data_IF_281600587405
#
_entry.id   IF_281600587405
#
_cell.length_a   1.000
_cell.length_b   1.000
_cell.length_c   1.000
_cell.angle_alpha   90.00
_cell.angle_beta   90.00
_cell.angle_gamma   90.00
#
_symmetry.space_group_name_H-M   'P 1'
#
loop_
_entity.id
_entity.type
_entity.pdbx_description
1 polymer ?
#
# COMPACT_ATOMS: atom_id res chain seq x y z
N UNK A 1 42.02 30.41 -51.40
CA UNK A 1 42.83 29.30 -51.26
C UNK A 1 41.95 28.14 -51.61
N UNK A 2 41.95 27.50 -53.07
CA UNK A 2 41.13 26.02 -53.44
C UNK A 2 42.03 24.74 -52.53
N UNK A 3 40.63 24.50 -52.17
CA UNK A 3 40.61 22.68 -50.99
C UNK A 3 41.22 21.98 -52.30
N UNK A 4 41.90 21.27 -52.14
CA UNK A 4 42.29 20.58 -53.42
C UNK A 4 41.08 19.11 -52.75
N UNK A 5 40.60 18.09 -53.82
CA UNK A 5 39.22 17.49 -53.97
C UNK A 5 40.38 15.96 -52.77
N UNK A 6 41.52 16.05 -52.66
CA UNK A 6 42.09 15.05 -51.52
C UNK A 6 41.93 15.72 -50.16
N UNK A 7 42.10 16.92 -50.01
CA UNK A 7 41.56 17.44 -48.62
C UNK A 7 39.87 17.23 -48.28
N UNK A 8 39.22 17.38 -49.36
CA UNK A 8 37.83 17.01 -49.15
C UNK A 8 37.51 15.88 -48.67
N UNK A 9 38.06 15.05 -49.31
CA UNK A 9 38.06 13.70 -49.48
C UNK A 9 39.00 12.98 -48.03
N UNK A 10 39.71 14.03 -47.78
CA UNK A 10 40.89 13.38 -46.21
C UNK A 10 39.34 13.62 -44.97
N UNK A 11 39.13 15.13 -45.28
CA UNK A 11 37.60 15.39 -44.07
C UNK A 11 36.70 14.60 -43.53
N UNK A 12 36.47 14.32 -44.99
CA UNK A 12 35.11 13.51 -45.06
C UNK A 12 35.32 12.01 -44.07
N UNK A 13 36.29 11.34 -44.91
CA UNK A 13 36.71 9.91 -44.24
C UNK A 13 37.18 10.40 -42.57
N UNK A 14 37.58 11.43 -42.26
CA UNK A 14 37.99 11.79 -40.82
C UNK A 14 36.06 11.84 -40.08
N UNK A 15 35.82 12.64 -40.87
CA UNK A 15 33.97 13.04 -40.26
C UNK A 15 33.67 11.03 -40.05
N UNK A 16 33.43 10.47 -40.86
CA UNK A 16 32.93 9.40 -41.32
C UNK A 16 33.46 8.51 -40.13
N UNK A 17 34.55 8.29 -40.17
CA UNK A 17 35.62 7.56 -38.72
C UNK A 17 35.24 8.01 -37.65
N UNK A 18 35.11 9.63 -36.92
CA UNK A 18 34.38 9.77 -35.62
C UNK A 18 32.75 9.46 -35.53
N UNK A 19 32.06 9.30 -36.35
CA UNK A 19 30.63 9.37 -36.88
C UNK A 19 30.60 7.68 -36.08
N UNK A 20 31.40 6.82 -36.98
CA UNK A 20 31.11 5.70 -36.85
C UNK A 20 32.27 5.03 -35.48
N UNK A 21 33.15 5.46 -34.95
CA UNK A 21 33.60 5.33 -33.57
C UNK A 21 32.68 5.62 -32.05
N UNK A 22 31.26 7.04 -32.54
CA UNK A 22 30.42 7.00 -31.28
C UNK A 22 29.61 5.74 -31.50
N UNK A 23 29.08 5.30 -32.80
CA UNK A 23 28.35 3.81 -32.78
C UNK A 23 28.73 2.57 -32.60
N UNK A 24 30.27 2.71 -32.58
CA UNK A 24 31.42 1.30 -32.39
C UNK A 24 31.14 1.51 -30.64
N UNK A 25 31.44 2.44 -30.08
CA UNK A 25 31.16 2.58 -28.67
C UNK A 25 29.49 1.61 -28.14
N UNK A 26 28.70 2.41 -28.91
CA UNK A 26 27.32 1.77 -28.64
C UNK A 26 26.98 0.91 -28.56
N UNK A 27 27.70 0.10 -29.95
CA UNK A 27 27.58 -1.45 -30.54
C UNK A 27 27.84 -2.23 -29.34
N UNK A 28 29.78 -2.32 -29.10
CA UNK A 28 30.20 -2.69 -27.74
C UNK A 28 29.45 -3.00 -26.81
N UNK A 29 28.47 -1.81 -26.15
CA UNK A 29 27.90 -1.21 -25.13
C UNK A 29 26.94 -2.34 -24.71
N UNK A 30 25.48 -2.58 -26.03
CA UNK A 30 24.80 -3.39 -26.65
C UNK A 30 25.35 -4.78 -26.34
N UNK A 31 25.89 -4.71 -27.48
CA UNK A 31 26.66 -6.56 -27.23
C UNK A 31 26.79 -6.71 -25.90
N UNK A 32 27.36 -6.20 -24.64
CA UNK A 32 27.97 -6.34 -23.42
C UNK A 32 26.17 -6.67 -22.86
N UNK A 33 25.34 -5.86 -22.87
CA UNK A 33 24.53 -5.75 -22.52
C UNK A 33 23.68 -6.64 -23.17
N UNK A 34 23.64 -7.45 -24.20
CA UNK A 34 23.24 -8.52 -24.50
C UNK A 34 23.79 -10.36 -23.60
N UNK A 35 24.98 -9.80 -23.31
CA UNK A 35 25.39 -10.79 -22.52
C UNK A 35 25.55 -11.09 -21.39
N UNK A 36 24.74 -9.68 -20.85
CA UNK A 36 24.30 -9.62 -19.36
C UNK A 36 23.04 -10.70 -19.46
N UNK A 37 22.67 -11.57 -18.94
CA UNK A 37 21.33 -12.25 -18.77
C UNK A 37 20.86 -10.86 -18.03
N UNK A 38 19.68 -10.08 -18.57
CA UNK A 38 19.21 -9.82 -17.28
C UNK A 38 18.12 -10.38 -16.11
N UNK A 39 18.58 -10.25 -15.01
CA UNK A 39 17.94 -10.24 -13.62
C UNK A 39 16.71 -10.53 -13.91
N UNK A 40 15.92 -11.50 -14.13
CA UNK A 40 14.60 -11.77 -14.52
C UNK A 40 13.88 -11.37 -13.34
N UNK A 41 13.35 -9.58 -13.10
CA UNK A 41 12.44 -9.36 -12.40
C UNK A 41 11.21 -9.77 -12.45
N UNK A 42 11.18 -11.26 -12.01
CA UNK A 42 9.28 -11.41 -12.34
C UNK A 42 8.71 -11.18 -12.00
N UNK A 43 7.80 -9.94 -13.17
CA UNK A 43 6.72 -9.50 -13.21
C UNK A 43 5.64 -9.52 -12.39
N UNK A 44 5.27 -10.79 -12.05
CA UNK A 44 4.49 -11.23 -10.80
C UNK A 44 4.87 -10.53 -9.68
N UNK A 45 6.15 -10.79 -9.45
CA UNK A 45 6.85 -10.12 -8.06
C UNK A 45 6.23 -8.42 -7.65
N UNK A 46 5.83 -7.82 -8.50
CA UNK A 46 5.50 -6.33 -9.20
C UNK A 46 3.89 -6.14 -8.75
N UNK A 47 3.56 -7.23 -9.69
CA UNK A 47 1.96 -7.17 -9.96
C UNK A 47 0.80 -8.58 -9.03
N UNK A 48 1.56 -9.32 -8.29
CA UNK A 48 0.79 -10.09 -7.28
C UNK A 48 0.83 -9.81 -6.06
N UNK A 49 -0.21 -9.45 -5.38
CA UNK A 49 -0.03 -9.45 -3.64
C UNK A 49 0.83 -10.37 -2.97
N UNK A 50 -0.38 -11.80 -3.68
CA UNK A 50 -0.24 -13.11 -2.73
C UNK A 50 1.17 -13.75 -3.49
N UNK A 51 2.15 -12.93 -4.13
CA UNK A 51 2.99 -13.90 -4.96
C UNK A 51 4.13 -15.08 -3.93
N UNK A 52 4.15 -14.38 -2.70
CA UNK A 52 5.27 -15.20 -1.62
C UNK A 52 4.89 -16.28 -1.49
N UNK A 53 3.23 -16.22 -1.12
CA UNK A 53 2.17 -17.02 -0.61
C UNK A 53 2.19 -18.61 -1.86
N UNK A 54 2.11 -17.96 -3.14
CA UNK A 54 1.65 -18.69 -3.92
C UNK A 54 3.28 -19.50 -4.15
N UNK A 55 3.78 -18.96 -4.18
CA UNK A 55 4.97 -19.37 -5.07
C UNK A 55 6.28 -20.15 -3.79
N UNK A 56 6.05 -19.78 -2.60
CA UNK A 56 5.66 -20.87 -1.66
C UNK A 56 5.16 -22.37 -1.36
N UNK A 57 3.69 -22.09 -1.52
CA UNK A 57 2.95 -23.12 -1.60
C UNK A 57 3.58 -24.00 -3.42
N UNK A 58 3.88 -23.64 -4.49
CA UNK A 58 4.27 -24.47 -5.47
C UNK A 58 5.45 -25.01 -5.07
N UNK A 59 6.55 -24.21 -4.31
CA UNK A 59 7.88 -24.86 -3.84
C UNK A 59 7.64 -26.18 -3.21
N UNK A 60 6.94 -26.18 -2.05
CA UNK A 60 6.24 -27.19 -1.13
C UNK A 60 5.52 -28.70 -2.14
N UNK A 61 4.99 -27.83 -2.87
CA UNK A 61 4.32 -29.36 -3.84
C UNK A 61 5.46 -30.17 -4.68
N UNK A 62 6.06 -29.66 -4.95
CA UNK A 62 7.50 -30.06 -5.60
C UNK A 62 8.55 -31.17 -4.31
N UNK A 63 8.50 -30.20 -2.94
CA UNK A 63 9.22 -30.78 -2.34
C UNK A 63 8.69 -31.94 -1.39
N UNK A 64 7.49 -31.90 -1.43
CA UNK A 64 6.71 -32.95 -0.27
C UNK A 64 6.76 -34.05 -1.44
N UNK A 65 7.27 -34.63 -2.74
CA UNK A 65 7.33 -35.71 -3.28
C UNK A 65 9.19 -36.13 -3.03
N UNK A 66 9.84 -35.27 -2.56
CA UNK A 66 11.20 -36.15 -2.54
C UNK A 66 11.43 -37.21 -1.05
N UNK A 67 11.73 -38.09 -1.20
CA UNK A 67 12.11 -38.70 0.04
C UNK A 67 12.20 -38.34 1.35
N UNK A 68 11.56 -38.85 1.83
CA UNK A 68 12.00 -38.43 3.51
C UNK A 68 11.28 -39.90 4.61
N UNK A 69 12.16 -39.36 5.70
CA UNK A 69 12.57 -40.39 6.91
C UNK A 69 11.40 -40.25 7.94
N UNK A 70 11.10 -41.19 8.47
CA UNK A 70 9.74 -40.74 9.50
C UNK A 70 10.35 -41.02 11.25
N UNK A 71 10.09 -39.15 11.45
CA UNK A 71 10.89 -38.93 13.21
C UNK A 71 9.84 -38.36 14.00
N UNK A 72 9.85 -38.70 14.88
CA UNK A 72 9.11 -37.80 15.94
C UNK A 72 7.23 -37.93 15.25
N UNK A 73 6.37 -38.94 14.71
CA UNK A 73 5.24 -39.23 14.02
C UNK A 73 5.10 -38.24 12.64
N UNK A 74 6.09 -37.50 12.09
CA UNK A 74 6.07 -36.60 11.24
C UNK A 74 7.23 -37.30 9.90
N UNK A 75 7.20 -37.35 8.91
CA UNK A 75 7.89 -36.90 7.63
C UNK A 75 9.12 -35.84 7.64
N UNK A 76 10.28 -36.11 7.53
CA UNK A 76 11.39 -35.26 7.54
C UNK A 76 12.32 -35.81 6.03
N UNK A 77 12.21 -34.59 5.28
CA UNK A 77 13.05 -34.17 4.14
C UNK A 77 13.67 -33.41 4.15
N UNK A 78 14.81 -34.01 3.89
CA UNK A 78 16.15 -32.71 3.38
C UNK A 78 16.10 -32.72 1.39
N UNK A 79 16.12 -31.07 1.73
CA UNK A 79 16.22 -30.40 0.60
C UNK A 79 17.62 -29.45 0.62
N UNK A 80 18.53 -29.86 -0.32
CA UNK A 80 19.74 -29.00 0.43
C UNK A 80 20.55 -28.78 1.46
N UNK A 81 20.11 -27.47 1.66
CA UNK A 81 20.59 -27.00 3.36
C UNK A 81 18.93 -26.93 4.20
N UNK A 82 18.06 -27.42 3.66
CA UNK A 82 16.80 -27.14 4.12
C UNK A 82 16.14 -28.00 4.50
N UNK A 83 15.71 -28.29 6.34
CA UNK A 83 14.75 -29.69 6.58
C UNK A 83 13.55 -29.62 6.79
N UNK A 84 12.76 -29.62 5.96
CA UNK A 84 11.25 -29.75 6.39
C UNK A 84 10.79 -31.24 7.07
N UNK A 85 10.05 -30.52 7.91
CA UNK A 85 9.35 -31.29 8.79
C UNK A 85 7.64 -31.10 8.56
N UNK A 86 7.38 -32.06 7.62
CA UNK A 86 5.79 -32.53 7.53
C UNK A 86 4.73 -33.40 8.70
N UNK A 87 3.88 -32.76 9.38
CA UNK A 87 3.00 -33.16 10.29
C UNK A 87 1.81 -33.52 9.75
N UNK A 88 1.59 -34.85 9.68
CA UNK A 88 -0.04 -34.55 9.23
C UNK A 88 -0.94 -35.04 10.01
N UNK A 89 -0.82 -34.09 11.13
CA UNK A 89 -2.24 -34.08 12.12
C UNK A 89 -1.84 -32.91 12.45
N UNK A 90 -2.67 -32.08 13.25
CA UNK A 90 -2.86 -30.77 14.01
C UNK A 90 -1.62 -30.86 15.44
N UNK A 91 -0.73 -29.61 15.16
CA UNK A 91 0.29 -29.88 16.13
C UNK A 91 -0.01 -28.28 17.01
N UNK A 92 0.57 -28.73 18.34
CA UNK A 92 0.46 -27.49 19.50
C UNK A 92 1.91 -27.60 20.15
N UNK A 93 2.49 -26.75 19.96
CA UNK A 93 4.09 -25.96 20.31
C UNK A 93 4.02 -25.52 21.89
N UNK A 94 5.31 -26.42 22.48
CA UNK A 94 4.85 -25.20 24.11
C UNK A 94 5.59 -24.02 24.09
N UNK A 95 5.45 -22.75 24.79
CA UNK A 95 6.00 -21.72 25.34
C UNK A 95 7.64 -21.77 24.85
N UNK A 96 7.93 -20.77 23.87
CA UNK A 96 9.35 -20.82 23.90
C UNK A 96 10.41 -22.11 23.43
N UNK A 97 9.33 -22.54 22.29
CA UNK A 97 9.91 -23.63 21.78
C UNK A 97 11.06 -22.79 20.25
N UNK A 98 11.62 -23.47 19.70
CA UNK A 98 13.00 -22.70 18.99
C UNK A 98 13.14 -23.96 18.01
N UNK A 99 12.38 -23.56 16.70
CA UNK A 99 13.02 -24.11 15.46
C UNK A 99 13.49 -23.79 14.51
N UNK A 100 13.81 -24.34 13.83
CA UNK A 100 14.68 -24.17 12.49
C UNK A 100 14.47 -24.64 10.95
N UNK A 101 13.34 -25.60 11.17
CA UNK A 101 13.11 -26.15 10.07
C UNK A 101 12.11 -25.39 9.23
N UNK A 102 11.65 -25.82 8.29
CA UNK A 102 10.37 -25.62 7.20
C UNK A 102 9.65 -26.33 7.86
N UNK A 103 8.70 -25.60 7.99
CA UNK A 103 7.46 -27.04 9.02
C UNK A 103 6.18 -26.86 8.21
N UNK A 104 5.65 -28.08 7.78
CA UNK A 104 4.69 -27.95 6.74
C UNK A 104 3.43 -28.96 8.07
N UNK A 105 2.10 -28.51 8.28
CA UNK A 105 0.91 -28.71 8.83
C UNK A 105 0.24 -29.07 7.99
N UNK A 106 0.02 -30.28 8.26
CA UNK A 106 -1.71 -30.20 6.93
C UNK A 106 -3.59 -30.31 7.64
N UNK A 107 -3.01 -30.52 9.73
CA UNK A 107 -4.06 -29.94 10.36
C UNK A 107 -3.88 -28.51 10.80
N UNK A 108 -4.03 -28.20 12.37
CA UNK A 108 -4.38 -26.92 13.09
C UNK A 108 -2.91 -26.98 13.39
N UNK A 109 -2.24 -25.45 13.18
CA UNK A 109 -0.76 -25.56 14.10
C UNK A 109 -1.04 -24.80 15.47
N UNK A 110 -0.73 -24.14 16.37
CA UNK A 110 -0.53 -23.49 17.47
C UNK A 110 0.53 -23.44 18.10
N UNK A 111 1.21 -22.29 18.79
CA UNK A 111 2.25 -22.25 19.54
C UNK A 111 1.93 -21.46 21.08
N UNK A 112 2.45 -21.79 21.88
CA UNK A 112 2.51 -20.79 23.21
C UNK A 112 3.65 -19.38 22.75
N UNK A 113 3.61 -18.65 23.88
CA UNK A 113 4.15 -17.40 23.93
C UNK A 113 6.06 -17.55 23.77
N UNK A 114 6.79 -16.89 22.95
CA UNK A 114 8.08 -16.74 22.83
C UNK A 114 8.75 -17.67 22.16
N UNK A 115 7.94 -18.06 21.27
CA UNK A 115 8.09 -19.15 20.45
C UNK A 115 9.65 -18.57 19.39
N UNK A 116 10.44 -19.00 18.98
CA UNK A 116 11.31 -18.87 17.41
C UNK A 116 11.27 -19.74 16.46
N UNK A 117 10.97 -19.46 15.55
CA UNK A 117 10.47 -20.47 14.09
C UNK A 117 11.25 -19.29 12.78
N UNK A 118 12.15 -20.08 12.94
CA UNK A 118 13.53 -19.43 12.21
C UNK A 118 13.24 -19.77 10.48
N UNK A 119 12.86 -20.32 10.11
CA UNK A 119 11.95 -20.75 8.55
C UNK A 119 10.61 -20.52 8.40
N UNK A 120 9.79 -20.94 6.99
CA UNK A 120 8.89 -21.09 6.57
C UNK A 120 8.03 -21.59 7.25
N UNK A 121 6.79 -21.48 7.46
CA UNK A 121 5.57 -22.14 8.56
C UNK A 121 4.93 -22.23 7.34
N UNK A 122 3.90 -24.14 6.95
CA UNK A 122 2.67 -23.71 5.62
C UNK A 122 1.68 -24.32 6.81
N UNK A 123 0.73 -23.98 6.77
CA UNK A 123 -0.43 -24.71 7.45
C UNK A 123 -2.20 -24.48 6.35
N UNK A 124 -2.26 -26.23 6.61
CA UNK A 124 -3.75 -26.17 5.73
C UNK A 124 -4.63 -25.95 6.70
N UNK A 125 -4.95 -26.10 8.03
CA UNK A 125 -5.71 -25.69 8.76
C UNK A 125 -5.73 -24.24 9.27
N UNK A 126 -6.43 -24.07 10.75
CA UNK A 126 -6.17 -22.95 11.11
C UNK A 126 -4.92 -22.99 11.92
N UNK A 127 -4.42 -21.87 12.01
CA UNK A 127 -3.22 -21.44 12.58
C UNK A 127 -3.12 -20.24 13.75
N UNK A 128 -2.39 -20.47 14.82
CA UNK A 128 -2.63 -19.09 15.92
C UNK A 128 -1.13 -19.19 16.34
N UNK A 129 -0.27 -17.95 16.38
CA UNK A 129 1.00 -17.74 16.89
C UNK A 129 0.67 -17.25 18.37
N UNK A 130 1.44 -17.91 19.19
CA UNK A 130 1.27 -17.14 20.32
C UNK A 130 2.27 -15.94 20.51
N UNK A 131 2.19 -15.17 21.46
CA UNK A 131 2.22 -13.97 21.86
C UNK A 131 3.57 -13.89 22.15
N UNK A 132 4.53 -12.64 21.34
CA UNK A 132 5.78 -12.43 21.17
C UNK A 132 6.76 -13.25 20.80
N UNK A 133 5.92 -14.24 20.34
CA UNK A 133 6.69 -15.19 19.04
C UNK A 133 7.36 -14.64 17.79
N UNK A 134 8.17 -15.07 17.28
CA UNK A 134 8.50 -14.45 16.20
C UNK A 134 8.66 -15.57 15.33
N UNK A 135 8.09 -15.36 13.72
CA UNK A 135 8.03 -16.14 12.61
C UNK A 135 8.94 -15.84 11.38
N UNK A 136 9.80 -16.37 10.34
CA UNK A 136 10.29 -15.82 9.72
C UNK A 136 9.33 -16.13 8.14
N UNK A 137 7.97 -16.21 7.90
CA UNK A 137 7.20 -16.31 7.23
C UNK A 137 6.26 -17.10 6.96
N UNK A 138 5.06 -17.23 6.93
CA UNK A 138 3.82 -18.30 7.17
C UNK A 138 3.06 -18.50 6.15
N UNK A 139 2.74 -19.20 5.59
CA UNK A 139 0.90 -19.86 4.86
C UNK A 139 0.49 -20.46 5.32
N UNK A 140 -1.41 -19.86 5.55
CA UNK A 140 -2.12 -20.92 6.04
C UNK A 140 -3.24 -20.75 4.98
N UNK A 141 -3.99 -21.98 4.87
CA UNK A 141 -4.99 -22.33 4.65
C UNK A 141 -6.60 -22.04 4.97
N UNK A 142 -6.64 -22.46 6.31
CA UNK A 142 -7.18 -21.54 7.12
C UNK A 142 -6.97 -20.02 7.81
N UNK A 143 -7.86 -20.03 8.54
CA UNK A 143 -7.66 -18.43 9.46
C UNK A 143 -6.10 -18.32 10.26
N UNK A 144 -5.82 -16.97 10.25
CA UNK A 144 -4.41 -16.66 10.69
C UNK A 144 -4.67 -16.02 12.01
N UNK A 145 -4.12 -16.22 12.91
CA UNK A 145 -4.39 -15.42 14.37
C UNK A 145 -2.73 -15.49 14.75
N UNK A 146 -2.33 -13.71 14.65
CA UNK A 146 -1.24 -13.62 15.07
C UNK A 146 -1.57 -12.85 16.49
N UNK A 147 -1.00 -13.27 17.75
CA UNK A 147 -1.43 -13.14 19.19
C UNK A 147 -0.58 -11.53 19.10
N UNK A 148 -0.63 -10.78 20.30
CA UNK A 148 -0.09 -9.60 20.59
C UNK A 148 1.38 -9.65 20.43
N UNK A 149 2.09 -8.82 20.31
CA UNK A 149 3.71 -8.54 20.31
C UNK A 149 4.51 -9.67 18.82
N UNK A 150 3.62 -10.86 18.23
CA UNK A 150 4.31 -11.06 17.55
C UNK A 150 4.81 -10.46 16.00
N UNK A 151 5.75 -11.09 15.99
CA UNK A 151 6.89 -10.71 15.26
C UNK A 151 6.93 -11.72 13.57
N UNK A 152 6.30 -11.05 12.54
CA UNK A 152 6.20 -11.77 10.65
C UNK A 152 7.66 -10.89 10.60
N UNK A 153 8.63 -11.65 10.69
CA UNK A 153 10.02 -11.14 9.57
C UNK A 153 9.77 -10.87 8.15
N UNK A 154 9.32 -11.49 7.57
CA UNK A 154 9.40 -11.58 5.87
C UNK A 154 7.62 -11.20 5.62
N UNK A 155 7.10 -12.38 4.85
CA UNK A 155 5.48 -12.20 4.95
C UNK A 155 4.80 -13.23 5.35
N UNK A 156 3.31 -12.64 5.47
CA UNK A 156 2.22 -13.63 6.09
C UNK A 156 1.22 -13.33 4.74
N UNK A 157 0.73 -15.24 4.94
CA UNK A 157 -0.08 -15.30 3.96
C UNK A 157 -1.38 -15.89 3.88
N UNK A 158 -2.49 -15.78 4.41
CA UNK A 158 -3.98 -16.38 4.46
C UNK A 158 -5.08 -16.58 3.49
N UNK A 159 -5.86 -17.84 2.93
CA UNK A 159 -7.22 -17.77 2.27
C UNK A 159 -8.27 -17.63 3.26
N UNK A 160 -7.92 -17.59 4.66
CA UNK A 160 -8.80 -17.07 6.06
C UNK A 160 -8.73 -15.66 6.32
N UNK A 161 -9.35 -15.52 7.23
CA UNK A 161 -9.06 -14.31 7.95
C UNK A 161 -7.74 -14.38 8.56
N UNK A 162 -7.18 -12.80 8.71
CA UNK A 162 -5.92 -12.49 9.52
C UNK A 162 -6.35 -11.87 10.20
N UNK A 163 -6.17 -12.27 11.65
CA UNK A 163 -6.05 -11.12 12.78
C UNK A 163 -4.77 -10.87 13.31
N UNK A 164 -4.54 -9.64 13.42
CA UNK A 164 -3.04 -8.99 13.77
C UNK A 164 -3.18 -8.26 15.17
N UNK A 165 -2.91 -9.17 15.99
CA UNK A 165 -2.87 -8.83 17.74
C UNK A 165 -2.22 -7.44 17.69
N UNK A 166 -2.54 -6.76 19.04
CA UNK A 166 -2.16 -5.49 19.48
C UNK A 166 -0.52 -5.69 19.24
N UNK A 167 0.28 -4.56 18.81
CA UNK A 167 1.88 -4.13 18.72
C UNK A 167 2.42 -5.77 17.84
N UNK A 168 1.71 -6.09 17.24
CA UNK A 168 1.92 -7.29 16.29
C UNK A 168 2.92 -6.29 15.22
N UNK A 169 3.57 -6.98 14.63
CA UNK A 169 4.66 -6.50 13.30
C UNK A 169 4.83 -7.16 12.53
N UNK A 170 4.75 -7.07 11.09
CA UNK A 170 4.44 -8.00 9.91
C UNK A 170 5.71 -6.68 9.03
N UNK A 171 7.17 -7.03 9.38
CA UNK A 171 7.96 -6.61 8.98
C UNK A 171 8.38 -6.27 6.90
N UNK A 172 7.10 -6.97 6.21
CA UNK A 172 6.91 -6.83 4.73
C UNK A 172 5.39 -7.11 4.50
N UNK A 173 5.03 -7.79 3.71
CA UNK A 173 3.42 -7.78 3.30
C UNK A 173 3.17 -8.78 3.68
N UNK A 174 1.53 -8.57 3.80
CA UNK A 174 0.64 -10.06 4.88
C UNK A 174 -0.64 -9.86 3.75
N UNK A 175 -1.07 -10.66 3.45
CA UNK A 175 -2.43 -10.83 2.88
C UNK A 175 -3.04 -12.00 3.02
N UNK A 176 -4.60 -11.60 2.70
CA UNK A 176 -5.86 -12.32 3.02
C UNK A 176 -6.86 -12.45 1.78
N UNK A 177 -7.06 -13.67 1.75
CA UNK A 177 -8.21 -13.92 0.66
C UNK A 177 -9.87 -13.17 1.32
N UNK A 178 -9.83 -12.96 2.57
CA UNK A 178 -10.89 -12.74 2.61
C UNK A 178 -10.87 -11.13 3.68
N UNK A 179 -10.22 -11.23 4.79
CA UNK A 179 -9.97 -10.64 5.54
C UNK A 179 -8.84 -10.08 6.57
N UNK A 180 -8.61 -8.60 6.39
CA UNK A 180 -7.32 -8.79 7.86
C UNK A 180 -7.88 -7.69 8.66
N UNK A 181 -7.60 -7.76 10.24
CA UNK A 181 -8.27 -7.21 10.99
C UNK A 181 -6.95 -6.84 11.90
N UNK A 182 -6.64 -5.31 11.73
CA UNK A 182 -5.40 -4.69 12.54
C UNK A 182 -5.93 -4.33 14.02
N UNK A 183 -5.31 -5.27 14.84
CA UNK A 183 -5.23 -4.69 15.98
C UNK A 183 -4.74 -3.25 16.40
N UNK A 184 -5.14 -2.65 17.90
CA UNK A 184 -4.12 -1.35 18.11
C UNK A 184 -2.63 -1.71 18.14
N UNK A 185 -1.62 -0.63 17.69
CA UNK A 185 -0.55 -0.69 17.72
C UNK A 185 0.48 -1.15 16.62
N UNK A 186 -1.10 -2.43 15.95
CA UNK A 186 0.33 -3.35 15.11
C UNK A 186 1.12 -2.48 13.98
N UNK A 187 1.65 -3.02 12.79
CA UNK A 187 2.63 -2.26 12.42
C UNK A 187 3.08 -3.18 10.70
N UNK A 188 2.48 -3.18 10.00
CA UNK A 188 2.75 -3.57 8.71
C UNK A 188 2.98 -2.70 7.56
N UNK A 189 3.84 -3.55 6.87
CA UNK A 189 4.61 -2.23 5.60
C UNK A 189 3.35 -2.19 4.36
N UNK A 190 2.82 -3.43 3.75
CA UNK A 190 2.05 -3.98 3.15
C UNK A 190 0.50 -4.59 3.31
N UNK A 191 -0.59 -4.50 3.67
CA UNK A 191 -1.84 -5.27 3.58
C UNK A 191 -2.53 -5.17 2.28
N UNK A 192 -2.79 -6.06 1.73
CA UNK A 192 -3.90 -6.40 1.17
C UNK A 192 -5.07 -7.43 1.50
N UNK A 193 -6.19 -7.12 1.43
CA UNK A 193 -7.49 -8.36 1.33
C UNK A 193 -8.71 -7.27 0.44
N UNK A 194 -9.65 -7.79 0.49
CA UNK A 194 -10.79 -7.35 0.41
C UNK A 194 -11.77 -6.90 1.20
N UNK A 195 -11.10 -6.85 2.59
CA UNK A 195 -11.53 -6.09 3.48
C UNK A 195 -10.45 -5.66 4.26
N UNK A 196 -9.70 -5.14 4.70
CA UNK A 196 -8.84 -4.47 5.49
C UNK A 196 -9.35 -3.24 6.65
N UNK A 197 -9.57 -3.67 8.32
CA UNK A 197 -10.34 -3.32 8.98
C UNK A 197 -9.44 -2.42 10.02
N UNK A 198 -9.73 -1.90 10.81
CA UNK A 198 -9.23 -1.78 12.29
C UNK A 198 -10.27 -1.28 13.58
N UNK A 199 -9.75 -2.45 14.31
CA UNK A 199 -11.08 -2.99 15.48
C UNK A 199 -12.40 -3.42 14.27
N UNK A 200 -13.24 -4.49 15.62
CA UNK A 200 -13.84 -4.96 15.33
C UNK A 200 -15.11 -3.96 14.49
N UNK A 201 -15.11 -4.74 13.02
CA UNK A 201 -16.42 -4.57 12.39
C UNK A 201 -17.74 -4.86 12.54
N UNK A 202 -17.77 -3.57 12.87
CA UNK A 202 -19.55 -3.20 12.64
C UNK A 202 -19.70 -3.16 11.60
N UNK A 203 -20.47 -3.89 11.32
CA UNK A 203 -21.12 -3.94 9.56
C UNK A 203 -21.56 -2.75 9.45
N UNK A 204 -21.42 -1.33 9.86
CA UNK A 204 -21.66 -0.40 9.26
C UNK A 204 -22.65 -0.21 8.01
N UNK A 205 -23.99 -0.29 8.22
CA UNK A 205 -24.89 -0.39 7.13
C UNK A 205 -23.84 0.44 6.21
N UNK A 206 -23.41 0.63 5.14
CA UNK A 206 -23.76 1.48 3.65
C UNK A 206 -24.80 2.29 3.93
N UNK A 207 -24.77 3.40 4.65
CA UNK A 207 -26.14 4.13 5.08
C UNK A 207 -25.56 5.21 4.95
N UNK A 208 -26.78 5.74 4.10
CA UNK A 208 -26.51 7.42 3.44
C UNK A 208 -25.26 8.21 3.26
N UNK A 209 -25.76 8.71 2.05
CA UNK A 209 -24.94 9.76 0.98
C UNK A 209 -24.74 10.85 2.10
N UNK A 210 -23.83 11.48 2.22
CA UNK A 210 -23.35 12.92 2.87
C UNK A 210 -24.76 13.60 3.18
N UNK A 211 -25.47 14.29 3.80
CA UNK A 211 -26.29 15.80 3.86
C UNK A 211 -26.00 16.19 2.68
N UNK A 212 -27.18 16.50 2.17
CA UNK A 212 -26.83 17.58 0.39
C UNK A 212 -26.00 19.02 0.77
N UNK A 213 -25.24 18.94 0.30
CA UNK A 213 -23.98 20.08 0.56
C UNK A 213 -24.45 21.15 0.80
N UNK A 214 -24.18 21.96 1.93
CA UNK A 214 -25.04 23.13 2.45
C UNK A 214 -22.83 24.14 1.63
N UNK A 215 -23.67 25.11 0.87
CA UNK A 215 -23.36 25.85 -0.09
C UNK A 215 -21.78 25.65 -0.64
N UNK A 216 -21.64 24.83 -1.73
CA UNK A 216 -20.11 24.93 -1.84
C UNK A 216 -19.66 25.75 -3.02
N UNK A 217 -18.21 25.77 -2.75
CA UNK A 217 -17.78 26.32 -4.13
C UNK A 217 -17.22 25.17 -5.18
N UNK A 218 -17.94 25.81 -6.76
CA UNK A 218 -17.85 25.26 -7.53
C UNK A 218 -16.53 24.87 -8.17
N UNK A 219 -15.92 23.97 -8.62
CA UNK A 219 -14.52 24.09 -9.64
C UNK A 219 -15.38 23.00 -10.66
N UNK A 220 -15.42 23.25 -11.73
CA UNK A 220 -15.40 24.80 -12.29
C UNK A 220 -16.46 25.64 -12.32
N UNK A 221 -16.21 27.14 -11.55
CA UNK A 221 -17.28 27.72 -11.45
C UNK A 221 -18.16 27.74 -12.33
N UNK A 222 -19.07 27.60 -11.62
CA UNK A 222 -20.46 27.92 -12.39
C UNK A 222 -21.26 29.26 -13.23
N UNK A 223 -21.90 29.20 -14.04
CA UNK A 223 -22.28 30.18 -15.20
C UNK A 223 -24.20 30.69 -14.99
N UNK A 224 -23.93 32.05 -14.30
CA UNK A 224 -22.85 32.87 -14.71
C UNK A 224 -21.90 32.51 -13.16
N UNK A 225 -20.60 33.14 -12.98
CA UNK A 225 -19.68 32.87 -11.71
C UNK A 225 -20.49 33.98 -10.34
N UNK A 226 -20.45 33.27 -9.02
CA UNK A 226 -20.40 34.10 -8.30
C UNK A 226 -19.53 35.71 -7.90
N UNK A 227 -20.01 36.27 -7.30
CA UNK A 227 -19.11 37.71 -7.06
C UNK A 227 -17.65 37.20 -6.85
N UNK A 228 -16.94 38.06 -7.15
CA UNK A 228 -15.20 38.09 -6.62
C UNK A 228 -15.26 37.85 -5.51
N UNK A 229 -15.64 38.91 -4.60
CA UNK A 229 -15.92 39.37 -3.05
C UNK A 229 -16.49 37.88 -2.50
N UNK A 230 -17.71 37.01 -3.02
CA UNK A 230 -18.10 36.13 -2.22
C UNK A 230 -16.63 35.26 -2.34
N UNK A 231 -16.65 35.04 -4.03
CA UNK A 231 -15.39 33.90 -3.83
C UNK A 231 -13.90 33.79 -3.24
N UNK A 232 -13.29 35.38 -2.57
CA UNK A 232 -12.73 35.47 -1.92
C UNK A 232 -13.00 35.06 -0.50
N UNK A 233 -14.47 35.70 -0.08
CA UNK A 233 -14.74 35.36 1.52
C UNK A 233 -14.39 33.65 2.18
N UNK A 234 -14.84 33.05 0.31
CA UNK A 234 -14.51 31.48 0.35
C UNK A 234 -13.19 30.89 0.01
N UNK A 235 -12.25 31.79 0.15
CA UNK A 235 -11.10 31.19 0.09
C UNK A 235 -10.79 31.16 -1.28
N UNK A 236 -11.61 31.02 -2.08
CA UNK A 236 -10.67 31.33 -3.64
C UNK A 236 -10.75 32.35 -4.35
N UNK A 237 -9.17 32.28 -4.94
CA UNK A 237 -8.73 33.45 -5.64
C UNK A 237 -9.02 33.38 -7.25
N UNK A 238 -10.17 34.08 -7.89
CA UNK A 238 -10.32 33.43 -9.17
C UNK A 238 -9.09 34.13 -10.34
N UNK A 239 -8.04 35.25 -9.47
CA UNK A 239 -7.16 35.23 -10.43
C UNK A 239 -6.18 33.85 -10.16
N UNK A 240 -5.85 33.28 -9.24
CA UNK A 240 -5.41 32.47 -9.45
C UNK A 240 -5.66 30.79 -9.69
N UNK A 241 -6.55 30.77 -10.56
CA UNK A 241 -7.29 30.08 -10.85
C UNK A 241 -7.18 29.45 -12.58
N UNK A 242 -6.72 28.98 -13.01
CA UNK A 242 -6.21 29.31 -14.33
C UNK A 242 -6.73 27.79 -14.85
N UNK A 243 -7.39 27.69 -16.27
CA UNK A 243 -7.75 26.44 -17.20
C UNK A 243 -6.48 26.23 -17.94
N UNK A 244 -6.14 24.45 -17.64
CA UNK A 244 -5.31 23.96 -18.41
C UNK A 244 -5.55 23.15 -19.80
N UNK A 245 -6.73 22.55 -19.11
CA UNK A 245 -7.41 21.86 -20.48
C UNK A 245 -9.31 22.13 -20.50
N UNK A 246 -10.41 21.40 -21.06
CA UNK A 246 -11.59 20.82 -21.08
C UNK A 246 -11.51 20.52 -19.03
N UNK A 247 -10.87 19.39 -19.20
CA UNK A 247 -11.30 18.91 -17.93
C UNK A 247 -10.09 19.07 -17.13
N UNK A 248 -9.27 19.80 -17.23
CA UNK A 248 -8.36 20.42 -15.76
C UNK A 248 -8.00 21.64 -15.73
N UNK A 249 -7.63 22.04 -14.03
CA UNK A 249 -7.66 23.14 -13.81
C UNK A 249 -6.29 23.31 -13.13
N UNK A 250 -5.86 24.54 -12.80
CA UNK A 250 -4.43 24.71 -12.10
C UNK A 250 -4.98 25.83 -11.03
N UNK A 251 -4.81 25.63 -9.73
CA UNK A 251 -4.78 26.96 -8.86
C UNK A 251 -3.09 27.39 -8.42
N UNK A 252 -2.96 28.37 -8.40
CA UNK A 252 -1.48 29.05 -8.42
C UNK A 252 -1.46 29.27 -6.56
N UNK A 253 -0.54 28.84 -5.73
CA UNK A 253 -0.49 28.99 -4.78
C UNK A 253 -1.08 27.84 -3.86
N UNK A 254 -0.98 28.22 -2.41
CA UNK A 254 -1.84 27.84 -1.65
C UNK A 254 -3.73 27.74 -1.50
N UNK A 255 -4.14 26.69 -1.48
CA UNK A 255 -5.82 26.66 -1.72
C UNK A 255 -6.16 26.22 -0.57
N UNK A 256 -6.27 27.45 0.47
CA UNK A 256 -7.02 27.18 1.45
C UNK A 256 -9.06 27.85 1.70
N UNK A 257 -10.02 26.63 1.46
CA UNK A 257 -11.12 27.47 1.08
C UNK A 257 -11.53 27.58 2.70
N UNK A 258 -12.78 28.16 2.92
CA UNK A 258 -13.86 28.74 3.87
C UNK A 258 -14.98 27.08 3.88
N UNK A 259 -15.73 26.88 2.37
CA UNK A 259 -16.63 26.88 2.75
C UNK A 259 -16.46 25.32 2.26
N UNK A 260 -17.03 23.99 1.96
CA UNK A 260 -16.60 22.62 1.14
C UNK A 260 -16.49 22.87 -0.12
N UNK A 261 -15.53 22.43 -0.67
CA UNK A 261 -15.74 22.11 -2.21
C UNK A 261 -16.49 20.97 -2.64
N UNK A 262 -16.46 21.39 -4.15
CA UNK A 262 -17.17 20.39 -5.05
C UNK A 262 -16.66 20.79 -6.16
N UNK A 263 -15.95 19.98 -6.64
CA UNK A 263 -15.02 19.41 -7.74
C UNK A 263 -15.51 18.25 -8.78
N UNK A 264 -15.74 19.15 -9.69
CA UNK A 264 -16.42 18.36 -11.24
C UNK A 264 -15.22 18.39 -12.56
N UNK A 265 -14.20 18.08 -12.10
CA UNK A 265 -12.88 18.44 -12.79
C UNK A 265 -11.22 18.18 -12.34
N UNK A 266 -10.41 17.95 -12.99
CA UNK A 266 -9.52 17.91 -12.04
C UNK A 266 -8.83 19.08 -11.98
N UNK A 267 -8.04 18.97 -10.52
CA UNK A 267 -7.57 19.76 -10.23
C UNK A 267 -6.24 19.31 -9.31
N UNK A 268 -5.07 20.86 -10.37
CA UNK A 268 -3.93 21.01 -9.75
C UNK A 268 -3.22 22.13 -8.54
N UNK A 269 -3.16 21.69 -7.72
CA UNK A 269 -2.72 23.28 -6.95
C UNK A 269 -0.83 23.05 -6.49
N UNK A 270 -0.95 24.35 -6.48
CA UNK A 270 0.67 24.62 -6.89
C UNK A 270 1.13 25.09 -5.34
N UNK A 271 0.81 24.26 -4.34
CA UNK A 271 0.91 24.46 -2.81
C UNK A 271 0.62 23.74 -2.18
N UNK A 272 -0.07 23.80 -1.30
CA UNK A 272 -0.56 23.25 0.03
C UNK A 272 -2.63 23.53 -0.41
N UNK A 273 -3.16 22.62 -0.16
CA UNK A 273 -4.72 22.36 -0.29
C UNK A 273 -5.30 21.91 1.34
N UNK A 274 -6.75 23.04 1.16
CA UNK A 274 -7.12 22.10 2.65
C UNK A 274 -9.02 22.61 1.71
N UNK A 275 -9.16 21.37 1.82
CA UNK A 275 -11.05 21.56 1.94
C UNK A 275 -11.41 20.77 3.19
N UNK A 276 -12.58 22.11 3.22
CA UNK A 276 -13.35 22.21 4.85
C UNK A 276 -14.21 20.76 4.21
N UNK A 277 -14.87 20.43 5.71
CA UNK A 277 -15.31 19.71 5.95
C UNK A 277 -16.95 19.47 4.92
N UNK A 278 -16.88 18.12 4.49
CA UNK A 278 -17.88 18.00 3.61
C UNK A 278 -18.07 18.12 2.30
N UNK A 279 -16.69 18.05 1.85
CA UNK A 279 -16.38 18.50 0.35
C UNK A 279 -16.46 17.11 -0.48
N UNK A 280 -17.28 17.36 -1.67
CA UNK A 280 -17.32 16.84 -2.31
C UNK A 280 -16.27 16.22 -3.46
N UNK A 281 -15.72 15.83 -4.13
CA UNK A 281 -14.18 15.40 -5.26
C UNK A 281 -14.80 14.22 -5.68
N UNK A 282 -15.58 14.33 -7.30
CA UNK A 282 -15.67 13.96 -7.95
C UNK A 282 -14.89 13.24 -9.12
N UNK A 283 -14.01 14.34 -8.89
CA UNK A 283 -12.36 14.38 -10.19
C UNK A 283 -11.20 14.11 -8.91
N UNK A 284 -10.26 13.87 -10.12
CA UNK A 284 -8.76 13.88 -9.71
C UNK A 284 -8.53 15.52 -8.61
N UNK A 285 -8.18 15.37 -7.20
CA UNK A 285 -7.29 16.81 -6.66
C UNK A 285 -5.53 16.02 -6.83
N UNK A 286 -4.92 16.76 -7.18
CA UNK A 286 -3.23 17.24 -6.81
C UNK A 286 -2.79 18.11 -6.07
N UNK A 287 -2.22 18.18 -4.74
CA UNK A 287 -1.05 19.20 -5.06
C UNK A 287 0.32 19.19 -4.84
N UNK A 288 1.07 19.77 -5.28
CA UNK A 288 2.15 19.91 -5.08
C UNK A 288 2.95 19.76 -3.86
N UNK A 289 2.02 20.76 -2.53
CA UNK A 289 2.13 21.03 -1.63
C UNK A 289 1.72 19.16 -0.31
N UNK A 290 0.95 19.65 0.58
CA UNK A 290 -0.31 18.61 1.38
C UNK A 290 -1.08 19.30 1.04
N UNK A 291 -2.22 17.70 1.11
CA UNK A 291 -3.63 17.93 1.49
C UNK A 291 -4.18 17.68 2.48
N UNK A 292 -5.05 18.62 3.05
CA UNK A 292 -6.19 18.30 3.98
C UNK A 292 -7.26 18.15 3.83
N UNK A 293 -7.94 16.80 3.48
CA UNK A 293 -9.62 16.98 3.53
C UNK A 293 -10.40 16.47 4.78
N UNK A 294 -11.22 17.54 4.81
CA UNK A 294 -12.11 17.69 5.89
C UNK A 294 -13.47 16.01 6.09
N UNK A 295 -13.31 16.32 7.20
CA UNK A 295 -14.91 15.47 7.66
C UNK A 295 -15.71 15.22 6.71
N UNK A 296 -15.96 14.08 6.79
CA UNK A 296 -17.37 13.19 6.23
C UNK A 296 -17.39 13.81 4.46
N UNK A 297 -15.94 14.08 4.14
CA UNK A 297 -16.40 14.36 2.57
C UNK A 297 -15.62 13.15 1.77
N UNK A 298 -16.78 13.66 0.45
CA UNK A 298 -16.59 12.35 -0.40
C UNK A 298 -15.48 12.74 -1.55
N UNK A 299 -14.43 11.55 -1.76
CA UNK A 299 -13.73 11.65 -2.50
C UNK A 299 -13.54 10.41 -3.53
N UNK A 300 -14.04 10.64 -4.76
CA UNK A 300 -14.51 9.61 -6.11
C UNK A 300 -13.72 9.73 -6.59
N UNK A 301 -12.60 10.63 -7.38
CA UNK A 301 -11.69 10.99 -7.85
C UNK A 301 -10.33 10.41 -7.14
N UNK A 302 -9.12 10.57 -7.81
CA UNK A 302 -7.65 10.28 -7.27
C UNK A 302 -7.43 11.67 -6.11
N UNK A 303 -6.25 11.32 -5.00
CA UNK A 303 -5.84 12.30 -4.35
C UNK A 303 -4.70 11.91 -4.14
N UNK A 304 -3.55 13.16 -4.94
CA UNK A 304 -2.52 13.00 -4.56
C UNK A 304 -1.54 13.92 -4.14
N UNK A 305 -0.58 14.05 -3.00
CA UNK A 305 -0.35 15.45 -3.05
C UNK A 305 1.48 15.05 -2.75
N UNK A 306 2.46 15.94 -3.22
CA UNK A 306 4.28 15.30 -2.67
C UNK A 306 4.28 15.62 -1.30
N UNK A 307 3.20 16.46 -0.50
CA UNK A 307 3.86 16.28 0.72
C UNK A 307 2.92 15.06 1.74
N UNK A 308 2.32 15.39 2.76
CA UNK A 308 1.56 14.89 3.69
C UNK A 308 -0.04 14.94 3.25
N UNK A 309 -0.63 13.30 3.51
CA UNK A 309 -2.56 13.49 3.42
C UNK A 309 -3.29 13.51 4.48
N UNK A 310 -3.83 14.47 4.97
CA UNK A 310 -4.55 14.00 6.39
C UNK A 310 -6.25 13.95 5.35
N UNK A 311 -6.52 12.96 5.79
CA UNK A 311 -8.25 12.64 5.60
C UNK A 311 -9.37 12.52 6.29
N UNK A 312 -10.10 13.77 6.92
CA UNK A 312 -10.84 13.78 7.98
C UNK A 312 -11.64 12.38 8.44
N UNK A 313 -12.65 12.54 9.78
CA UNK A 313 -12.94 11.83 10.31
C UNK A 313 -14.54 11.12 9.07
N UNK A 314 -15.03 9.99 9.15
CA UNK A 314 -15.95 9.32 8.62
C UNK A 314 -15.65 9.89 6.92
N UNK A 315 -14.76 10.59 6.63
CA UNK A 315 -14.31 10.32 4.64
C UNK A 315 -14.76 9.00 3.96
N UNK A 316 -14.79 9.36 2.64
CA UNK A 316 -15.22 8.37 1.75
C UNK A 316 -13.75 8.44 0.16
N UNK A 317 -13.29 7.70 0.45
CA UNK A 317 -12.67 7.66 -0.87
C UNK A 317 -12.83 6.34 -1.71
N UNK A 318 -12.68 6.50 -3.22
CA UNK A 318 -13.27 5.52 -4.47
C UNK A 318 -12.09 5.43 -5.23
N UNK A 319 -10.71 6.03 -4.79
CA UNK A 319 -9.82 5.30 -6.24
C UNK A 319 -8.08 5.71 -5.20
N UNK A 320 -7.49 5.61 -6.01
CA UNK A 320 -5.91 6.27 -4.68
C UNK A 320 -5.47 7.04 -4.09
N UNK A 321 -5.49 7.05 -2.99
CA UNK A 321 -4.85 8.04 -2.34
C UNK A 321 -2.91 7.73 -2.05
N UNK A 322 -2.24 9.04 -2.24
CA UNK A 322 -0.85 8.73 -2.63
C UNK A 322 0.04 9.68 -1.97
N UNK A 323 0.16 9.76 -1.00
CA UNK A 323 0.79 10.57 -0.31
C UNK A 323 2.64 10.61 -0.50
N UNK A 324 3.50 11.59 -0.85
CA UNK A 324 4.75 11.66 -0.93
C UNK A 324 5.04 11.85 0.49
N UNK A 325 4.59 12.27 1.45
CA UNK A 325 4.68 12.11 3.01
C UNK A 325 4.32 11.19 3.75
N UNK A 326 3.52 11.94 5.06
CA UNK A 326 2.92 10.78 5.57
C UNK A 326 1.06 10.86 4.97
N UNK A 327 0.38 9.19 5.25
CA UNK A 327 -0.61 9.53 5.52
C UNK A 327 -1.49 9.10 6.54
N UNK A 328 -2.34 9.69 6.99
CA UNK A 328 -3.24 9.85 8.24
C UNK A 328 -4.95 9.64 7.63
N UNK A 329 -5.46 8.39 7.78
CA UNK A 329 -6.84 8.21 7.76
C UNK A 329 -7.52 8.26 9.02
N UNK A 330 -8.23 9.42 9.24
CA UNK A 330 -9.02 9.45 10.42
C UNK A 330 -10.33 8.40 10.67
N UNK A 331 -10.59 8.57 12.12
CA UNK A 331 -11.63 7.46 12.28
C UNK A 331 -13.10 7.69 11.61
N UNK A 332 -13.28 5.93 11.38
CA UNK A 332 -14.57 6.06 10.25
C UNK A 332 -14.13 6.14 8.92
N UNK A 333 -13.34 6.11 8.51
CA UNK A 333 -12.88 6.94 7.03
C UNK A 333 -13.27 5.15 6.50
N UNK A 334 -13.39 4.95 5.12
CA UNK A 334 -13.87 4.32 4.16
C UNK A 334 -13.54 4.80 2.99
N UNK A 335 -12.95 2.82 2.78
CA UNK A 335 -12.49 2.85 1.07
C UNK A 335 -12.65 1.75 0.11
N UNK A 336 -13.67 2.14 -0.82
CA UNK A 336 -14.48 1.29 -1.23
C UNK A 336 -14.59 1.83 -2.61
N UNK A 337 -14.76 0.62 -3.57
CA UNK A 337 -15.06 0.91 -4.60
C UNK A 337 -15.98 -0.51 -5.35
N UNK A 338 -16.86 0.02 -6.21
CA UNK A 338 -18.05 -0.99 -6.39
C UNK A 338 -17.55 -2.29 -7.08
N UNK A 339 -16.59 -2.34 -8.58
CA UNK A 339 -16.16 -2.92 -9.09
C UNK A 339 -14.66 -3.27 -8.82
N UNK A 340 -13.82 -2.45 -7.71
CA UNK A 340 -12.56 -2.34 -8.15
C UNK A 340 -12.06 -2.72 -6.69
N UNK A 341 -10.63 -2.33 -6.52
CA UNK A 341 -9.86 -1.95 -5.29
C UNK A 341 -9.43 -0.82 -4.96
N UNK A 342 -9.72 -0.14 -3.87
CA UNK A 342 -8.97 1.01 -3.60
C UNK A 342 -7.33 0.81 -3.10
N UNK A 343 -6.43 2.12 -3.18
CA UNK A 343 -5.36 1.82 -2.62
C UNK A 343 -4.77 3.03 -2.03
N UNK A 344 -4.56 3.27 -0.48
CA UNK A 344 -3.75 3.74 0.12
C UNK A 344 -2.62 4.03 0.50
N UNK A 345 -1.74 4.34 -0.32
CA UNK A 345 -0.21 4.44 -0.18
C UNK A 345 0.28 6.36 0.70
N UNK A 346 1.77 5.43 0.99
CA UNK A 346 2.39 7.12 1.49
C UNK A 346 3.50 6.45 1.58
N UNK A 347 4.55 7.44 1.29
CA UNK A 347 6.14 7.27 1.48
C UNK A 347 6.74 6.94 2.65
N UNK A 348 6.00 7.85 3.05
CA UNK A 348 6.35 7.77 4.91
C UNK A 348 5.54 6.99 5.50
N UNK A 349 5.00 7.08 6.70
CA UNK A 349 4.05 6.60 7.88
C UNK A 349 2.74 6.49 6.90
N UNK A 350 1.63 5.44 7.36
CA UNK A 350 0.45 5.91 6.86
C UNK A 350 -0.25 5.08 8.22
N UNK A 351 -0.91 6.49 8.90
CA UNK A 351 -1.79 6.04 10.18
C UNK A 351 -3.16 6.05 9.94
N UNK A 352 -3.38 5.12 10.84
CA UNK A 352 -4.75 4.36 10.57
C UNK A 352 -5.46 4.64 11.50
N UNK A 353 -6.69 4.99 11.86
CA UNK A 353 -7.49 5.66 13.27
C UNK A 353 -8.56 3.99 13.35
N UNK A 354 -9.28 4.43 14.19
CA UNK A 354 -10.11 3.13 14.80
C UNK A 354 -11.44 3.57 13.40
N UNK A 355 -12.07 2.58 13.06
CA UNK A 355 -12.79 2.38 12.55
C UNK A 355 -12.92 2.52 11.07
N UNK A 356 -11.91 2.63 10.60
CA UNK A 356 -11.09 2.74 9.21
C UNK A 356 -11.55 1.08 8.10
N UNK A 357 -11.68 1.04 7.23
CA UNK A 357 -12.38 -0.42 6.39
C UNK A 357 -11.90 0.11 5.32
N UNK A 358 -11.44 -0.73 4.52
CA UNK A 358 -10.58 -0.71 2.99
C UNK A 358 -10.92 -1.90 2.45
N UNK A 359 -11.73 -1.96 1.29
CA UNK A 359 -11.82 -2.99 0.26
C UNK A 359 -10.17 -2.68 -0.63
N UNK A 360 -8.81 -3.30 -0.07
CA UNK A 360 -7.40 -3.32 -1.46
C UNK A 360 -6.63 -3.33 -0.24
N UNK A 361 -6.09 -2.36 -0.89
CA UNK A 361 -4.41 -2.03 -0.43
C UNK A 361 -4.44 -0.38 0.63
N UNK A 362 -3.21 -1.08 1.99
CA UNK A 362 -2.74 0.01 2.54
C UNK A 362 -1.36 -0.11 2.47
N UNK A 363 -0.37 0.59 2.04
CA UNK A 363 0.71 0.22 2.13
C UNK A 363 1.57 1.27 2.47
N UNK A 364 2.53 1.47 2.98
CA UNK A 364 3.37 2.65 3.56
C UNK A 364 4.89 2.17 3.04
N UNK A 365 5.96 3.01 2.54
CA UNK A 365 7.27 2.90 2.55
C UNK A 365 8.05 2.82 3.98
N UNK A 366 7.90 3.41 4.88
CA UNK A 366 7.90 2.57 5.72
C UNK A 366 6.54 1.67 6.97
N UNK A 367 5.89 1.94 7.86
CA UNK A 367 4.83 1.67 8.02
C UNK A 367 3.63 1.82 8.09
N UNK A 368 2.34 1.00 7.64
CA UNK A 368 0.86 1.30 7.82
C UNK A 368 1.06 0.55 9.78
N UNK A 369 0.20 1.68 10.64
CA UNK A 369 0.07 1.66 11.76
C UNK A 369 -1.35 2.23 12.04
N UNK A 370 -2.07 0.87 12.68
CA UNK A 370 -3.02 0.63 13.29
C UNK A 370 -3.12 1.91 15.12
N UNK A 371 -3.46 3.05 14.78
CA UNK A 371 -3.69 3.91 15.71
C UNK A 371 -4.73 3.49 17.15
N UNK A 372 -4.50 3.21 18.42
CA UNK A 372 -5.45 3.22 19.89
C UNK A 372 -6.56 4.28 19.07
N UNK A 373 -7.51 3.74 19.61
CA UNK A 373 -8.86 4.67 19.70
C UNK A 373 -8.88 5.98 20.13
N UNK A 374 -8.20 6.30 21.01
CA UNK A 374 -7.54 7.65 21.48
C UNK A 374 -6.23 8.59 21.08
N UNK A 375 -5.64 7.87 20.19
CA UNK A 375 -4.23 8.06 19.61
C UNK A 375 -4.04 9.09 18.51
N UNK A 376 -5.07 9.73 17.73
CA UNK A 376 -5.07 10.84 16.94
C UNK A 376 -4.00 12.21 17.62
N UNK A 377 -2.94 11.65 16.84
CA UNK A 377 -1.44 12.99 17.38
C UNK A 377 -2.17 14.14 16.90
N UNK A 378 -2.62 14.93 17.30
CA UNK A 378 -3.18 16.03 16.94
C UNK A 378 -3.86 17.15 17.73
N UNK A 379 -5.08 16.59 18.93
CA UNK A 379 -5.55 17.21 20.02
C UNK A 379 -4.47 17.92 20.38
N UNK A 380 -3.82 18.90 20.65
CA UNK A 380 -3.50 20.06 21.14
C UNK A 380 -4.43 20.92 21.60
N UNK A 381 -5.88 20.14 22.28
CA UNK A 381 -6.34 21.53 22.95
C UNK A 381 -5.62 21.86 24.02
N UNK A 382 -5.54 22.90 23.65
CA UNK A 382 -4.92 24.23 24.22
C UNK A 382 -5.45 24.10 25.57
N UNK A 383 -4.35 24.16 26.97
CA UNK A 383 -4.62 24.86 28.31
C UNK A 383 -3.48 25.99 28.63
#
# INVERSE_FOLDING_TARGET
MAVTGLQFLGFTVFVAVIIYLHFFLAHRELRRLREEQPLEINWRYVRTEDFFGQSFRQKLQDWLQLPGETENGGRVIKKGNERIVRVTSSVDFPPRTILDDVLVVDGDFSCGADGVFSREIYVRGNCRVGAGSRVQAIAVDGNLTLEPFVTVVRWCDTNGILDVGKGATIKARSVSRTRVQLAPDSKVVSVYAPEVATNSYRKAAVRESPPAPVIAIEIPLPSPPPSREALKGAGLDPGRLHRLSEDCWLHKGDLQLSAPLRLKTRLVVKGNCWCPAGSVLEEDLKADGSLQIGEGSVCHGNLVADGDIKMGRASRFSHIIHAGGTLRLGSGVLGFHESAMVVAYAVGHLFVANGVTVKGKLASGERVVALPANGEPGSKTGR
#
